data_IF_897909150119
#
_entry.id   IF_897909150119
#
_cell.length_a   1.000
_cell.length_b   1.000
_cell.length_c   1.000
_cell.angle_alpha   90.00
_cell.angle_beta   90.00
_cell.angle_gamma   90.00
#
_symmetry.space_group_name_H-M   'P 1'
#
loop_
_entity.id
_entity.type
_entity.pdbx_description
1 polymer ?
#
# COMPACT_ATOMS: atom_id res chain seq x y z
N UNK A 1 -0.73 -14.18 -13.09
CA UNK A 1 -0.06 -13.14 -14.16
C UNK A 1 -1.15 -12.15 -14.33
N UNK A 2 -2.39 -11.99 -14.17
CA UNK A 2 -2.81 -10.82 -14.19
C UNK A 2 -3.41 -10.08 -12.62
N UNK A 3 -2.40 -10.44 -11.70
CA UNK A 3 -2.57 -9.76 -10.51
C UNK A 3 -1.32 -7.88 -10.46
N UNK A 4 -2.38 -7.21 -10.84
CA UNK A 4 -1.18 -5.78 -10.98
C UNK A 4 -1.09 -4.95 -9.69
N UNK A 5 -1.98 -5.38 -9.26
CA UNK A 5 -1.93 -4.99 -7.65
C UNK A 5 -1.88 -5.85 -6.21
N UNK A 6 -0.79 -4.95 -5.33
CA UNK A 6 -0.73 -5.44 -4.13
C UNK A 6 -1.12 -4.43 -3.22
N UNK A 7 -2.43 -5.10 -2.04
CA UNK A 7 -3.03 -4.14 -1.42
C UNK A 7 -2.58 -4.72 0.14
N UNK A 8 -1.39 -3.61 0.70
CA UNK A 8 -1.24 -3.95 2.13
C UNK A 8 -2.46 -3.05 2.98
N UNK A 9 -2.60 -3.76 3.56
CA UNK A 9 -4.21 -3.33 4.63
C UNK A 9 -3.91 -3.68 5.96
N UNK A 10 -3.19 -2.98 6.87
CA UNK A 10 -2.90 -2.96 8.23
C UNK A 10 -4.15 -2.82 8.91
N UNK A 11 -4.97 -3.82 9.71
CA UNK A 11 -5.44 -3.16 10.83
C UNK A 11 -4.86 -3.02 12.89
N UNK A 12 -3.96 -1.98 12.56
CA UNK A 12 -3.79 -1.11 13.55
C UNK A 12 -3.16 -0.24 12.95
N UNK A 13 -2.88 1.65 13.07
CA UNK A 13 -2.90 2.79 12.85
C UNK A 13 -1.65 3.13 12.96
N UNK A 14 -0.87 2.65 14.34
CA UNK A 14 0.46 1.98 14.52
C UNK A 14 1.83 1.38 12.86
N UNK A 15 0.28 1.01 12.28
CA UNK A 15 1.68 -0.20 10.83
C UNK A 15 1.07 0.78 9.91
N UNK A 16 0.19 1.74 10.25
CA UNK A 16 -0.16 2.60 8.33
C UNK A 16 1.25 3.21 7.60
N UNK A 17 1.77 3.48 8.58
CA UNK A 17 3.50 4.18 7.67
C UNK A 17 4.03 3.03 7.13
N UNK A 18 4.26 1.61 7.53
CA UNK A 18 4.62 0.64 7.46
C UNK A 18 4.23 0.44 5.93
N UNK A 19 3.11 0.49 5.60
CA UNK A 19 1.91 0.43 4.66
C UNK A 19 2.63 1.42 3.18
N UNK A 20 2.73 2.96 3.74
CA UNK A 20 3.14 3.78 3.49
C UNK A 20 5.07 3.53 2.76
N UNK A 21 5.98 3.31 3.57
CA UNK A 21 7.30 2.46 3.38
C UNK A 21 7.31 1.60 2.45
N UNK A 22 6.32 0.41 2.78
CA UNK A 22 6.19 -0.80 1.56
C UNK A 22 6.14 -0.42 0.14
N UNK A 23 5.12 1.03 0.48
CA UNK A 23 4.33 1.37 -1.69
C UNK A 23 6.20 2.06 -1.98
N UNK A 24 6.73 2.54 -1.29
CA UNK A 24 8.25 3.19 -1.61
C UNK A 24 9.16 2.37 -2.37
N UNK A 25 9.59 1.08 -1.20
CA UNK A 25 9.98 -0.04 -1.13
C UNK A 25 9.41 -1.17 -2.82
N UNK A 26 8.59 -1.17 -2.84
CA UNK A 26 7.92 -2.43 -4.03
C UNK A 26 7.44 -1.86 -5.30
N UNK A 27 7.20 -0.05 -5.36
CA UNK A 27 7.27 0.55 -6.31
C UNK A 27 8.50 1.06 -7.07
N UNK A 28 9.09 1.62 -6.40
CA UNK A 28 10.45 2.29 -6.89
C UNK A 28 11.48 1.21 -7.09
N UNK A 29 11.78 -0.28 -6.38
CA UNK A 29 12.23 -1.31 -6.74
C UNK A 29 11.59 -1.53 -7.80
N UNK A 30 10.50 -2.18 -8.24
CA UNK A 30 10.27 -3.16 -9.02
C UNK A 30 9.20 -2.54 -10.49
N UNK A 31 9.09 -1.61 -10.17
CA UNK A 31 8.54 -0.78 -11.01
C UNK A 31 9.72 -0.50 -12.50
N UNK A 32 9.59 -1.44 -13.37
CA UNK A 32 10.90 -1.25 -14.13
C UNK A 32 10.60 -1.58 -15.54
N UNK A 33 10.78 -0.26 -16.50
CA UNK A 33 10.62 -0.04 -17.92
C UNK A 33 11.68 -1.56 -18.97
N UNK A 34 12.98 -1.60 -18.32
CA UNK A 34 13.76 -2.69 -18.56
C UNK A 34 14.00 -4.03 -17.90
N UNK A 35 14.17 -4.93 -18.29
CA UNK A 35 14.44 -5.95 -17.63
C UNK A 35 16.13 -6.36 -17.62
N UNK A 36 17.49 -7.04 -17.10
CA UNK A 36 18.38 -7.31 -17.37
C UNK A 36 19.03 -7.60 -18.53
N UNK A 37 18.32 -7.96 -19.54
CA UNK A 37 18.87 -7.98 -21.01
C UNK A 37 19.18 -6.66 -21.98
N UNK A 38 17.79 -5.33 -20.96
CA UNK A 38 17.25 -4.04 -21.77
C UNK A 38 16.32 -4.55 -22.72
N UNK A 39 15.59 -5.54 -22.83
CA UNK A 39 14.54 -5.62 -23.20
C UNK A 39 12.95 -4.83 -22.58
N UNK A 40 12.29 -4.98 -23.47
CA UNK A 40 11.12 -3.57 -22.62
C UNK A 40 10.02 -4.38 -22.41
N UNK A 41 9.58 -4.34 -21.05
CA UNK A 41 8.62 -5.59 -19.54
C UNK A 41 7.99 -4.66 -19.23
N UNK A 42 7.84 -3.17 -18.75
CA UNK A 42 7.12 -2.74 -18.28
C UNK A 42 6.48 -3.48 -17.52
N UNK A 43 7.16 -4.30 -15.88
CA UNK A 43 6.68 -4.88 -15.23
C UNK A 43 6.92 -4.03 -13.64
N UNK A 44 5.79 -4.38 -12.50
CA UNK A 44 5.80 -3.73 -11.23
C UNK A 44 4.36 -3.40 -11.08
N UNK A 45 4.07 -4.64 -9.86
CA UNK A 45 2.76 -4.42 -9.64
C UNK A 45 2.70 -3.11 -8.62
N UNK A 46 1.51 -2.55 -8.57
CA UNK A 46 1.09 -0.93 -7.97
C UNK A 46 0.92 -1.60 -6.55
N UNK A 47 1.59 -1.15 -5.39
CA UNK A 47 1.38 -1.26 -4.23
C UNK A 47 0.05 -0.36 -3.75
N UNK A 48 -1.10 -0.45 -3.61
CA UNK A 48 -1.81 0.37 -2.63
C UNK A 48 -2.29 -0.29 -1.20
N UNK A 49 -1.96 1.32 -0.52
CA UNK A 49 -1.76 0.96 1.15
C UNK A 49 -3.93 1.49 1.51
N UNK A 50 -4.25 0.77 2.54
CA UNK A 50 -5.49 0.64 2.95
C UNK A 50 -5.28 0.53 4.70
N UNK A 51 -6.33 0.75 4.98
CA UNK A 51 -6.14 0.65 6.75
C UNK A 51 -7.59 0.21 7.70
N UNK A 52 -7.82 -0.82 7.75
CA UNK A 52 -8.29 -1.40 8.87
C UNK A 52 -8.43 -0.95 10.03
N UNK A 53 -10.14 -0.13 10.43
CA UNK A 53 -11.17 -0.87 9.53
C UNK A 53 -11.82 0.05 8.68
N UNK A 54 -10.92 1.41 8.87
CA UNK A 54 -11.66 2.79 7.91
C UNK A 54 -11.97 2.98 6.57
N UNK A 55 -10.82 1.65 5.89
CA UNK A 55 -10.92 1.33 4.40
C UNK A 55 -12.01 0.72 3.86
N UNK A 56 -12.63 -0.14 5.06
CA UNK A 56 -13.79 -0.81 4.90
C UNK A 56 -14.76 0.04 3.85
N UNK A 57 -15.16 1.15 4.59
CA UNK A 57 -16.01 2.16 3.97
C UNK A 57 -15.67 2.94 3.02
N UNK A 58 -14.57 2.70 2.62
CA UNK A 58 -13.84 3.33 1.38
C UNK A 58 -13.99 2.46 0.20
N UNK A 59 -13.09 1.31 0.36
CA UNK A 59 -12.77 0.26 -0.54
C UNK A 59 -12.98 -1.40 -0.78
N UNK A 60 -13.60 -1.49 -0.21
CA UNK A 60 -14.00 -3.19 0.04
C UNK A 60 -15.15 -3.53 -1.08
N UNK A 61 -15.84 -2.14 -1.04
CA UNK A 61 -16.66 -2.67 -2.44
C UNK A 61 -16.10 -2.55 -3.69
N UNK A 62 -15.14 -2.02 -4.00
CA UNK A 62 -14.03 -1.91 -5.11
C UNK A 62 -13.36 -3.30 -5.13
N UNK A 63 -12.77 -3.97 -4.06
CA UNK A 63 -12.19 -4.93 -3.70
C UNK A 63 -12.42 -6.71 -3.81
N UNK A 64 -14.11 -6.30 -3.56
CA UNK A 64 -14.66 -7.48 -3.53
C UNK A 64 -15.68 -7.91 -4.89
N UNK A 65 -15.96 -6.47 -5.54
CA UNK A 65 -16.74 -6.63 -6.35
C UNK A 65 -16.17 -5.99 -7.58
N UNK A 66 -15.01 -5.20 -7.84
CA UNK A 66 -14.32 -4.84 -8.71
C UNK A 66 -13.78 -5.61 -9.32
N UNK A 67 -12.78 -5.00 -10.46
CA UNK A 67 -11.88 -6.03 -10.76
C UNK A 67 -10.76 -6.84 -10.82
N UNK A 68 -10.94 -8.34 -11.26
CA UNK A 68 -9.92 -9.52 -10.61
C UNK A 68 -8.23 -9.23 -10.69
N UNK A 69 -7.98 -7.82 -10.31
CA UNK A 69 -6.41 -7.32 -10.12
C UNK A 69 -5.23 -7.45 -9.13
N UNK A 70 -5.75 -8.03 -8.01
CA UNK A 70 -5.17 -7.43 -6.56
C UNK A 70 -4.88 -8.63 -6.09
N UNK A 71 -4.11 -8.51 -5.16
CA UNK A 71 -3.63 -9.28 -4.39
C UNK A 71 -3.76 -8.72 -2.78
N UNK A 72 -4.20 -8.85 -1.42
CA UNK A 72 -4.17 -8.57 -0.02
C UNK A 72 -3.18 -9.21 0.48
N UNK A 73 -2.67 -8.43 1.40
CA UNK A 73 -1.61 -8.66 1.87
C UNK A 73 -2.36 -7.79 3.86
N UNK A 74 -2.95 -8.83 4.82
CA UNK A 74 -3.64 -8.13 5.94
C UNK A 74 -2.27 -8.05 6.64
N UNK A 75 -2.33 -7.04 7.55
CA UNK A 75 -1.20 -7.14 8.78
C UNK A 75 -2.26 -6.96 9.95
N UNK A 76 -2.24 -8.16 10.74
CA UNK A 76 -2.84 -8.43 12.36
C UNK A 76 -2.27 -8.39 13.51
N UNK A 77 -2.34 -7.92 14.41
CA UNK A 77 -1.68 -7.32 16.21
C UNK A 77 -2.62 -8.16 16.69
N UNK A 78 -1.65 -8.88 17.19
CA UNK A 78 -2.72 -10.37 18.41
C UNK A 78 -2.80 -9.42 19.51
N UNK A 79 -1.59 -8.36 20.09
CA UNK A 79 -1.79 -7.88 21.49
C UNK A 79 -1.58 -6.34 20.85
N UNK A 80 -2.45 -5.33 21.00
CA UNK A 80 -2.18 -4.22 21.34
C UNK A 80 -2.00 -3.73 22.64
N UNK A 81 -1.13 -2.18 22.38
CA UNK A 81 -0.40 -1.63 23.46
C UNK A 81 -1.66 -1.35 24.30
N UNK A 82 -2.87 -1.09 24.37
CA UNK A 82 -3.81 -0.34 24.99
C UNK A 82 -5.34 -1.52 24.36
N UNK A 83 -5.77 -2.20 25.81
CA UNK A 83 -7.14 -3.01 25.04
C UNK A 83 -8.20 -1.51 25.67
N UNK A 84 -9.18 -1.51 25.01
CA UNK A 84 -10.39 -0.57 24.83
C UNK A 84 -11.60 -1.30 25.24
N UNK A 85 -12.35 -1.75 26.57
CA UNK A 85 -13.43 -2.06 26.45
C UNK A 85 -14.58 -1.25 26.31
N UNK A 86 -15.63 -1.71 25.76
CA UNK A 86 -17.04 -1.75 24.95
C UNK A 86 -17.52 -1.91 26.79
N UNK A 87 -18.53 -0.82 27.40
CA UNK A 87 -18.45 -0.65 28.63
C UNK A 87 -20.12 -0.94 28.37
N UNK A 88 -20.60 -1.63 29.19
CA UNK A 88 -21.91 -2.18 29.33
C UNK A 88 -22.79 -0.60 29.63
N UNK A 89 -23.64 0.07 29.35
CA UNK A 89 -24.66 1.05 29.91
C UNK A 89 -26.30 1.46 29.57
N UNK A 90 -26.82 1.95 29.61
CA UNK A 90 -28.07 2.19 29.11
C UNK A 90 -28.23 2.96 28.28
N UNK A 91 -27.28 3.38 27.68
CA UNK A 91 -27.02 3.97 26.65
C UNK A 91 -26.37 3.61 25.29
N UNK A 92 -26.61 2.30 25.59
CA UNK A 92 -26.42 1.29 23.58
C UNK A 92 -27.84 1.27 23.62
N UNK A 93 -28.15 1.45 22.52
CA UNK A 93 -29.65 1.35 20.99
C UNK A 93 -29.59 -0.49 21.31
N UNK A 94 -31.04 -1.10 20.94
CA UNK A 94 -30.87 -2.61 20.68
C UNK A 94 -30.04 -3.46 19.67
N UNK A 95 -29.42 -2.00 18.80
CA UNK A 95 -28.90 -2.92 17.46
C UNK A 95 -27.29 -2.52 18.13
N UNK A 96 -26.54 -1.95 19.22
CA UNK A 96 -24.99 -2.02 19.48
C UNK A 96 -25.08 -3.19 20.85
N UNK A 97 -26.11 -3.61 21.18
CA UNK A 97 -25.84 -4.19 22.51
C UNK A 97 -24.95 -5.30 22.56
N UNK A 98 -24.94 -6.00 21.40
CA UNK A 98 -23.98 -7.41 21.28
C UNK A 98 -22.64 -7.09 21.29
N UNK A 99 -22.23 -5.50 20.82
CA UNK A 99 -20.87 -4.97 21.67
C UNK A 99 -20.34 -5.35 23.33
N UNK A 100 -21.43 -4.89 23.68
CA UNK A 100 -21.36 -5.72 25.73
C UNK A 100 -20.28 -6.47 25.64
N UNK A 101 -19.50 -6.01 26.68
CA UNK A 101 -18.32 -6.94 27.11
C UNK A 101 -17.28 -7.35 26.36
N UNK A 102 -17.53 -6.81 25.43
CA UNK A 102 -16.06 -6.87 24.38
C UNK A 102 -15.28 -5.64 24.53
N UNK A 103 -14.11 -5.19 23.59
CA UNK A 103 -12.95 -4.98 23.60
C UNK A 103 -13.42 -3.99 22.41
N UNK A 104 -12.90 -3.09 21.99
CA UNK A 104 -12.55 -2.76 20.48
C UNK A 104 -11.72 -3.45 19.47
N UNK A 105 -10.81 -3.96 20.28
CA UNK A 105 -9.66 -4.56 19.86
C UNK A 105 -10.12 -5.72 19.13
N UNK A 106 -11.05 -6.64 20.05
CA UNK A 106 -11.64 -7.76 19.48
C UNK A 106 -12.68 -7.27 18.38
N UNK A 107 -13.34 -6.23 18.11
CA UNK A 107 -14.54 -5.82 16.99
C UNK A 107 -13.26 -5.70 15.93
N UNK A 108 -12.09 -4.85 16.21
CA UNK A 108 -11.31 -4.55 14.79
C UNK A 108 -10.91 -6.24 14.34
N UNK A 109 -10.53 -7.27 15.16
CA UNK A 109 -9.76 -8.87 15.00
C UNK A 109 -11.14 -8.97 14.40
N UNK A 110 -12.46 -8.99 14.88
CA UNK A 110 -13.53 -9.34 14.26
C UNK A 110 -14.05 -9.38 12.80
N UNK A 111 -13.68 -7.59 12.52
CA UNK A 111 -13.62 -6.98 11.29
C UNK A 111 -12.77 -7.37 10.26
N UNK A 112 -11.74 -7.63 11.08
CA UNK A 112 -10.21 -8.31 9.97
C UNK A 112 -10.94 -9.52 9.22
N UNK A 113 -11.40 -10.16 10.15
CA UNK A 113 -11.50 -11.66 9.52
C UNK A 113 -12.73 -11.80 9.39
N UNK A 114 -13.68 -10.80 9.00
CA UNK A 114 -14.71 -10.32 8.42
C UNK A 114 -14.51 -10.28 6.81
N UNK A 115 -13.14 -9.68 6.97
CA UNK A 115 -12.83 -8.78 5.52
C UNK A 115 -12.50 -10.06 4.44
N UNK A 116 -11.62 -10.67 5.69
CA UNK A 116 -10.47 -11.65 5.00
C UNK A 116 -11.49 -12.62 4.00
N UNK A 117 -12.46 -13.36 5.18
CA UNK A 117 -12.89 -14.11 5.17
C UNK A 117 -14.61 -14.11 3.55
N UNK A 118 -14.60 -12.10 3.65
CA UNK A 118 -15.12 -11.59 2.49
C UNK A 118 -14.62 -12.08 1.23
N UNK A 119 -13.48 -11.78 1.23
CA UNK A 119 -12.52 -12.03 -0.02
C UNK A 119 -12.49 -13.19 -0.73
N UNK A 120 -11.83 -13.72 0.70
CA UNK A 120 -12.05 -15.78 0.19
C UNK A 120 -13.18 -15.83 -0.58
N UNK A 121 -14.34 -15.70 0.20
CA UNK A 121 -15.34 -16.38 -0.24
C UNK A 121 -15.92 -16.19 -2.00
N UNK A 122 -14.98 -14.75 -2.38
CA UNK A 122 -15.22 -14.11 -3.77
C UNK A 122 -13.95 -14.25 -4.32
N UNK A 123 -13.04 -15.69 -3.92
CA UNK A 123 -11.90 -16.33 -4.50
C UNK A 123 -11.13 -15.06 -4.58
N UNK A 124 -11.26 -13.97 -3.92
CA UNK A 124 -9.94 -12.53 -3.65
C UNK A 124 -8.30 -13.11 -3.47
N UNK A 125 -7.42 -13.63 -3.86
CA UNK A 125 -6.46 -13.90 -2.97
C UNK A 125 -5.81 -13.15 -2.00
N UNK A 126 -5.62 -13.60 -0.87
CA UNK A 126 -5.14 -12.68 0.35
C UNK A 126 -4.43 -13.69 1.32
N UNK A 127 -3.67 -13.07 2.04
CA UNK A 127 -2.57 -13.62 3.10
C UNK A 127 -2.91 -13.20 4.52
N UNK A 128 -2.51 -13.49 5.56
CA UNK A 128 -2.44 -12.63 6.76
C UNK A 128 -0.87 -12.71 7.25
N UNK A 129 -0.04 -11.27 7.42
CA UNK A 129 1.13 -11.28 8.06
C UNK A 129 0.36 -11.22 10.06
N UNK A 130 0.91 -11.70 10.79
CA UNK A 130 0.46 -11.59 12.41
C UNK A 130 1.46 -10.87 12.99
N UNK A 131 1.35 -10.11 13.61
CA UNK A 131 2.33 -9.64 14.64
C UNK A 131 2.06 -9.48 16.12
N UNK A 132 3.08 -10.66 16.65
CA UNK A 132 2.00 -10.20 18.22
C UNK A 132 1.81 -9.74 19.04
N UNK A 133 3.26 -8.61 19.03
CA UNK A 133 2.96 -7.02 19.31
C UNK A 133 3.56 -5.95 17.96
N UNK A 134 3.36 -4.77 18.20
CA UNK A 134 4.19 -3.85 17.88
C UNK A 134 5.10 -3.42 18.46
N UNK A 135 6.17 -3.84 17.87
CA UNK A 135 7.59 -3.10 18.34
C UNK A 135 8.84 -3.34 17.73
N UNK A 136 9.79 -2.40 18.15
CA UNK A 136 10.71 -2.30 17.25
C UNK A 136 11.77 -3.59 17.25
N UNK A 137 11.46 -4.78 17.74
CA UNK A 137 11.72 -6.23 17.09
C UNK A 137 10.81 -6.52 15.95
N UNK A 138 10.05 -6.17 15.93
CA UNK A 138 8.95 -7.38 15.07
C UNK A 138 9.01 -6.25 13.89
N UNK A 139 8.83 -5.07 14.06
CA UNK A 139 8.86 -3.88 13.02
C UNK A 139 10.49 -4.48 12.00
N UNK A 140 11.69 -4.72 13.35
CA UNK A 140 12.62 -5.25 12.24
C UNK A 140 12.70 -6.44 11.42
N UNK A 141 11.86 -7.59 11.58
CA UNK A 141 11.78 -8.39 11.39
C UNK A 141 10.66 -8.32 9.99
N UNK A 142 9.53 -7.36 9.89
CA UNK A 142 8.73 -7.46 8.67
C UNK A 142 9.28 -6.32 8.21
N UNK A 143 10.40 -5.70 8.45
CA UNK A 143 11.50 -4.41 7.16
C UNK A 143 12.19 -5.76 6.56
N UNK A 144 13.30 -6.55 6.89
CA UNK A 144 13.93 -7.57 6.35
C UNK A 144 13.66 -8.47 5.58
N UNK A 145 11.87 -8.99 6.21
CA UNK A 145 11.40 -10.22 5.31
C UNK A 145 10.67 -9.23 3.89
N UNK A 146 9.98 -7.76 3.90
CA UNK A 146 9.52 -7.12 2.94
C UNK A 146 10.79 -6.69 1.71
N UNK A 147 12.09 -6.19 2.15
CA UNK A 147 13.23 -6.44 1.82
C UNK A 147 13.92 -7.25 0.84
N UNK A 148 14.25 -8.42 1.81
CA UNK A 148 14.15 -10.00 0.53
C UNK A 148 13.33 -9.96 -0.23
N UNK A 149 11.78 -9.88 0.06
CA UNK A 149 11.16 -10.29 -0.31
C UNK A 149 10.91 -9.50 -1.99
N UNK A 150 11.24 -8.48 -1.67
CA UNK A 150 11.20 -7.29 -3.08
C UNK A 150 12.53 -7.78 -3.97
N UNK A 151 13.88 -7.86 -3.48
CA UNK A 151 14.84 -8.42 -3.91
C UNK A 151 14.77 -9.72 -4.58
N UNK A 152 13.65 -10.47 -4.33
CA UNK A 152 13.81 -12.32 -4.81
C UNK A 152 12.48 -11.85 -5.90
N UNK A 153 11.73 -10.86 -5.64
CA UNK A 153 10.83 -10.83 -7.18
C UNK A 153 11.51 -9.73 -8.48
N UNK A 154 12.12 -9.28 -7.69
CA UNK A 154 13.20 -8.37 -8.63
C UNK A 154 13.64 -9.47 -9.36
N UNK A 155 14.54 -10.46 -8.94
CA UNK A 155 14.87 -11.77 -9.50
C UNK A 155 14.54 -12.44 -10.41
N UNK A 156 12.93 -12.60 -9.81
CA UNK A 156 11.77 -13.78 -10.47
C UNK A 156 11.13 -12.40 -11.48
N UNK A 157 11.65 -11.14 -12.07
CA UNK A 157 10.70 -10.13 -12.42
C UNK A 157 12.37 -10.19 -14.01
N UNK A 158 13.35 -10.88 -13.44
CA UNK A 158 14.76 -10.55 -14.52
C UNK A 158 14.88 -9.03 -14.26
N UNK A 159 15.08 -8.05 -13.43
CA UNK A 159 15.13 -6.88 -13.30
C UNK A 159 16.20 -6.53 -12.35
N UNK A 160 16.80 -5.30 -12.70
CA UNK A 160 17.06 -4.77 -11.33
C UNK A 160 16.26 -4.52 -10.09
N UNK A 161 16.74 -4.64 -9.36
CA UNK A 161 15.22 -3.73 -7.90
C UNK A 161 16.04 -2.84 -7.62
N UNK A 162 17.79 -2.30 -7.64
CA UNK A 162 18.10 -1.56 -6.91
C UNK A 162 18.99 -0.13 -7.56
N UNK A 163 17.63 0.53 -8.46
CA UNK A 163 18.08 1.10 -9.56
C UNK A 163 16.80 1.95 -9.47
N UNK A 164 17.22 3.32 -9.76
CA UNK A 164 15.89 4.11 -9.72
C UNK A 164 15.60 5.45 -11.12
N UNK A 165 16.10 4.78 -12.58
CA UNK A 165 16.48 5.92 -13.22
C UNK A 165 15.10 6.69 -14.02
N UNK A 166 14.11 5.94 -13.33
CA UNK A 166 13.00 6.62 -14.22
C UNK A 166 12.53 8.10 -13.10
N UNK A 167 13.39 8.66 -12.17
CA UNK A 167 12.89 9.67 -11.15
C UNK A 167 13.76 11.08 -11.53
N UNK A 168 14.97 10.67 -12.44
CA UNK A 168 15.80 11.47 -13.07
C UNK A 168 15.59 12.89 -13.82
N UNK A 169 13.93 12.30 -15.00
CA UNK A 169 13.61 13.15 -16.07
C UNK A 169 12.70 14.10 -15.21
N UNK A 170 12.62 13.90 -14.33
CA UNK A 170 11.38 14.92 -13.00
C UNK A 170 12.56 15.59 -12.43
N UNK A 171 13.64 15.39 -12.02
CA UNK A 171 14.42 16.40 -11.58
C UNK A 171 15.10 17.27 -12.46
N UNK A 172 15.24 16.89 -13.67
CA UNK A 172 15.79 17.86 -14.36
C UNK A 172 15.06 18.48 -14.82
N UNK A 173 13.26 18.70 -15.10
CA UNK A 173 12.48 19.57 -15.68
C UNK A 173 12.11 20.39 -14.47
N UNK A 174 12.45 19.84 -12.96
CA UNK A 174 12.17 20.45 -11.97
C UNK A 174 13.38 21.74 -11.74
N UNK A 175 14.38 21.48 -11.99
CA UNK A 175 15.78 22.22 -12.72
C UNK A 175 15.44 23.31 -13.31
N UNK A 176 14.88 22.92 -14.67
CA UNK A 176 15.00 23.90 -15.76
C UNK A 176 13.70 24.81 -15.31
N UNK A 177 12.66 24.48 -14.69
CA UNK A 177 11.25 25.48 -14.52
C UNK A 177 12.07 26.31 -13.16
N UNK A 178 12.62 25.89 -12.20
CA UNK A 178 13.27 26.57 -11.17
C UNK A 178 14.66 27.60 -11.65
N UNK A 179 14.98 27.72 -13.06
CA UNK A 179 15.75 28.42 -13.48
C UNK A 179 17.73 28.13 -12.71
N UNK A 180 17.78 26.80 -12.56
CA UNK A 180 19.16 26.40 -12.33
C UNK A 180 20.05 26.96 -13.52
N UNK A 181 21.06 27.29 -12.94
CA UNK A 181 22.01 27.50 -13.98
C UNK A 181 22.64 26.51 -15.02
N UNK A 182 23.08 26.17 -16.12
CA UNK A 182 22.69 25.35 -16.92
C UNK A 182 21.85 24.54 -17.62
N UNK A 183 20.26 24.96 -17.71
CA UNK A 183 19.26 24.07 -17.70
C UNK A 183 18.19 25.51 -18.74
N UNK A 184 18.87 26.15 -19.16
CA UNK A 184 18.28 27.36 -20.00
C UNK A 184 17.67 26.92 -21.34
N UNK A 185 18.51 26.30 -22.01
CA UNK A 185 17.33 25.48 -23.10
C UNK A 185 16.72 24.74 -23.05
N UNK A 186 16.65 24.03 -21.62
CA UNK A 186 15.50 22.87 -21.37
C UNK A 186 14.47 23.56 -20.94
N UNK A 187 14.84 24.72 -20.41
CA UNK A 187 13.59 25.43 -19.75
C UNK A 187 13.06 26.36 -20.45
N UNK A 188 13.20 26.46 -21.85
CA UNK A 188 12.31 26.62 -23.36
C UNK A 188 11.86 25.65 -23.72
N UNK A 189 12.19 24.32 -23.68
CA UNK A 189 12.02 23.36 -24.08
C UNK A 189 10.46 23.16 -23.46
N UNK A 190 10.84 22.90 -21.92
CA UNK A 190 9.38 22.54 -21.23
C UNK A 190 8.77 23.38 -20.78
N UNK A 191 8.91 24.91 -21.48
CA UNK A 191 7.82 25.53 -21.11
C UNK A 191 7.03 25.59 -22.68
N UNK A 192 7.46 25.40 -23.75
CA UNK A 192 6.39 25.36 -24.87
C UNK A 192 5.50 24.07 -24.53
N UNK A 193 6.38 23.01 -24.02
CA UNK A 193 5.22 21.32 -23.79
C UNK A 193 4.12 21.46 -22.69
N UNK A 194 4.55 22.66 -21.75
CA UNK A 194 3.65 22.73 -20.63
C UNK A 194 2.33 23.23 -21.27
N UNK A 195 2.53 24.77 -22.42
CA UNK A 195 1.68 25.44 -23.00
C UNK A 195 0.84 24.41 -23.87
N UNK A 196 0.84 23.33 -24.06
CA UNK A 196 0.34 22.82 -25.19
C UNK A 196 -0.47 22.12 -23.97
N UNK A 197 -0.41 21.84 -23.03
CA UNK A 197 -1.17 21.30 -22.30
C UNK A 197 -2.75 21.60 -22.38
N UNK A 198 -3.62 20.44 -21.64
CA UNK A 198 -5.03 20.86 -21.02
C UNK A 198 -4.92 21.14 -19.53
N UNK A 199 -4.95 22.12 -19.28
CA UNK A 199 -5.53 22.64 -17.77
C UNK A 199 -6.87 23.20 -17.86
N UNK A 200 -7.24 22.21 -16.40
CA UNK A 200 -8.93 22.32 -16.11
C UNK A 200 -8.61 23.38 -15.01
N UNK A 201 -9.40 24.39 -14.81
CA UNK A 201 -9.78 25.62 -13.87
C UNK A 201 -10.80 24.98 -13.11
N UNK A 202 -10.34 25.06 -11.44
CA UNK A 202 -11.69 25.03 -10.88
C UNK A 202 -12.05 26.08 -10.14
#
# INVERSE_FOLDING_TARGET
RDKKIVVMMPYSDRLYRLADWFRQLWAESLGKKLDLQGRQVFVGPTPVKALGTTDQHSQVQLYVEGPFDKIFVFLEVEQFETVLPINSGQALEKATRYLEGHTINELIAAEKRATELALTRNQRPNCTIKFPVVSAFTIGQIFQMLEIATAFAGKLFEINPFDQPGVEEGKIVTYALMGREGYEDKRLEVMDELQKRIVYEV
#
